data_IF_306106610721
#
_entry.id   IF_306106610721
#
_cell.length_a   1.000
_cell.length_b   1.000
_cell.length_c   1.000
_cell.angle_alpha   90.00
_cell.angle_beta   90.00
_cell.angle_gamma   90.00
#
_symmetry.space_group_name_H-M   'P 1'
#
loop_
_entity.id
_entity.type
_entity.pdbx_description
1 polymer ?
#
# COMPACT_ATOMS: atom_id res chain seq x y z
N UNK A 1 21.30 5.11 -11.36
CA UNK A 1 20.21 5.85 -11.41
C UNK A 1 19.78 5.57 -10.08
N UNK A 2 18.83 6.51 -9.13
CA UNK A 2 18.79 6.58 -8.15
C UNK A 2 17.05 5.24 -8.05
N UNK A 3 17.92 4.55 -6.89
CA UNK A 3 16.71 3.22 -6.57
C UNK A 3 16.04 3.97 -5.52
N UNK A 4 14.86 3.58 -4.28
CA UNK A 4 14.46 3.87 -3.30
C UNK A 4 14.53 2.63 -2.31
N UNK A 5 15.96 2.92 -1.30
CA UNK A 5 16.92 1.81 -0.50
C UNK A 5 15.03 1.12 0.23
N UNK A 6 14.08 1.69 0.12
CA UNK A 6 12.94 0.70 0.91
C UNK A 6 12.02 -0.38 0.00
N UNK A 7 11.65 0.35 -0.77
CA UNK A 7 10.57 -0.64 -1.81
C UNK A 7 11.75 -1.13 -3.20
N UNK A 8 13.23 -0.79 -3.55
CA UNK A 8 13.62 -1.03 -4.72
C UNK A 8 12.82 -0.51 -5.79
N UNK A 9 12.15 0.54 -5.92
CA UNK A 9 11.64 1.66 -7.04
C UNK A 9 12.83 1.95 -8.20
N UNK A 10 12.78 2.63 -9.03
CA UNK A 10 13.56 3.22 -10.09
C UNK A 10 13.08 4.49 -9.99
N UNK A 11 13.97 5.34 -9.38
CA UNK A 11 13.47 6.71 -9.49
C UNK A 11 13.93 7.41 -10.02
N UNK A 12 14.26 7.83 -11.61
CA UNK A 12 14.59 8.55 -12.66
C UNK A 12 14.20 9.71 -12.48
N UNK A 13 15.32 11.29 -11.89
CA UNK A 13 15.12 12.76 -12.81
C UNK A 13 14.54 13.24 -10.89
N UNK A 14 15.06 12.71 -10.13
CA UNK A 14 15.04 13.37 -8.53
C UNK A 14 13.78 12.95 -8.02
N UNK A 15 12.88 12.43 -9.04
CA UNK A 15 11.08 11.91 -7.82
C UNK A 15 11.93 11.50 -7.38
N UNK A 16 10.87 10.95 -6.31
CA UNK A 16 10.28 10.24 -4.54
C UNK A 16 9.42 9.24 -4.99
N UNK A 17 9.07 8.06 -4.52
CA UNK A 17 8.08 7.65 -3.99
C UNK A 17 6.99 8.01 -3.49
N UNK A 18 7.49 9.29 -2.58
CA UNK A 18 6.18 10.50 -2.07
C UNK A 18 5.87 11.58 -2.78
N UNK A 19 6.91 11.79 -4.05
CA UNK A 19 6.00 12.53 -5.49
C UNK A 19 4.85 11.19 -6.21
N UNK A 20 5.18 10.39 -6.35
CA UNK A 20 4.50 9.30 -6.93
C UNK A 20 3.23 9.28 -6.07
N UNK A 21 3.45 9.30 -5.01
CA UNK A 21 1.94 8.83 -3.88
C UNK A 21 1.02 9.97 -4.01
N UNK A 22 1.92 11.37 -3.85
CA UNK A 22 0.72 12.40 -4.02
C UNK A 22 0.55 12.91 -5.40
N UNK A 23 0.95 11.96 -6.53
CA UNK A 23 0.13 12.09 -7.95
C UNK A 23 -1.01 11.71 -7.55
N UNK A 24 -0.90 10.46 -7.21
CA UNK A 24 -2.48 9.90 -6.94
C UNK A 24 -3.72 10.64 -5.88
N UNK A 25 -2.61 11.07 -5.00
CA UNK A 25 -3.65 11.97 -4.38
C UNK A 25 -4.74 12.94 -4.76
N UNK A 26 -3.70 13.60 -5.83
CA UNK A 26 -4.02 14.76 -6.94
C UNK A 26 -4.94 13.97 -7.83
N UNK A 27 -4.76 13.36 -8.54
CA UNK A 27 -5.70 12.31 -9.03
C UNK A 27 -7.20 12.00 -8.67
N UNK A 28 -7.09 12.10 -7.54
CA UNK A 28 -7.98 11.14 -6.97
C UNK A 28 -9.13 12.47 -6.33
N UNK A 29 -7.95 13.82 -6.19
CA UNK A 29 -8.93 15.16 -5.55
C UNK A 29 -9.83 15.00 -7.07
N UNK A 30 -9.18 15.43 -8.10
CA UNK A 30 -9.48 15.88 -9.06
C UNK A 30 -10.45 14.82 -10.12
N UNK A 31 -10.83 14.06 -9.70
CA UNK A 31 -11.81 12.92 -10.26
C UNK A 31 -12.03 12.09 -9.18
N UNK A 32 -13.04 12.29 -8.24
CA UNK A 32 -13.82 11.29 -7.86
C UNK A 32 -14.32 9.93 -8.19
N UNK A 33 -14.32 9.75 -9.22
CA UNK A 33 -14.61 8.23 -10.31
C UNK A 33 -13.35 7.55 -9.48
N UNK A 34 -12.10 8.00 -9.31
CA UNK A 34 -11.18 7.19 -8.72
C UNK A 34 -10.93 6.99 -7.30
N UNK A 35 -11.83 7.07 -6.53
CA UNK A 35 -11.72 6.98 -4.99
C UNK A 35 -12.55 5.11 -5.07
N UNK A 36 -12.79 4.64 -5.91
CA UNK A 36 -12.79 2.96 -5.34
C UNK A 36 -11.47 2.48 -4.63
N UNK A 37 -10.89 3.02 -5.60
CA UNK A 37 -9.37 1.91 -5.69
C UNK A 37 -8.23 2.77 -4.68
N UNK A 38 -8.79 3.93 -4.13
CA UNK A 38 -7.78 4.46 -2.78
C UNK A 38 -7.36 3.76 -1.95
N UNK A 39 -7.98 2.65 -1.42
CA UNK A 39 -8.08 2.05 -0.82
C UNK A 39 -7.02 0.75 -0.52
N UNK A 40 -6.82 0.22 -1.87
CA UNK A 40 -6.03 -0.55 -2.43
C UNK A 40 -4.46 0.28 -2.35
N UNK A 41 -4.64 1.25 -2.85
CA UNK A 41 -3.38 2.11 -3.28
C UNK A 41 -2.27 2.35 -2.01
N UNK A 42 -3.43 3.13 -1.09
CA UNK A 42 -2.82 3.18 0.14
C UNK A 42 -2.26 2.29 0.52
N UNK A 43 -2.76 0.81 0.57
CA UNK A 43 -2.53 -0.34 1.40
C UNK A 43 -1.05 -0.71 0.44
N UNK A 44 -0.85 -0.70 -0.72
CA UNK A 44 0.21 -1.17 -1.81
C UNK A 44 1.18 -0.39 -1.16
N UNK A 45 1.31 0.85 -1.28
CA UNK A 45 2.44 2.01 -0.83
C UNK A 45 2.89 1.67 0.18
N UNK A 46 2.04 1.93 1.23
CA UNK A 46 2.39 1.50 2.62
C UNK A 46 3.00 -0.05 3.11
N UNK A 47 2.45 -0.78 2.44
CA UNK A 47 3.52 -2.38 2.36
C UNK A 47 4.79 -2.47 1.88
N UNK A 48 4.57 -1.47 0.48
CA UNK A 48 5.83 -1.54 0.07
C UNK A 48 7.63 -0.33 1.24
N UNK A 49 6.55 0.31 1.59
CA UNK A 49 7.28 1.58 2.70
C UNK A 49 6.69 0.86 4.10
N UNK A 50 7.03 0.15 4.45
CA UNK A 50 6.92 -0.45 6.08
C UNK A 50 7.00 0.26 7.15
N UNK A 51 8.05 1.18 7.27
CA UNK A 51 8.48 1.81 8.15
C UNK A 51 7.26 3.08 8.52
N UNK A 52 6.41 3.24 7.57
CA UNK A 52 5.21 4.30 7.40
C UNK A 52 3.95 3.64 8.69
N UNK A 53 4.50 2.34 8.69
CA UNK A 53 3.65 1.63 9.13
C UNK A 53 4.21 1.30 10.78
N UNK A 54 3.48 0.86 12.05
CA UNK A 54 4.46 0.09 13.04
C UNK A 54 3.83 -1.41 12.53
N UNK A 55 4.66 -2.14 13.35
CA UNK A 55 5.03 -3.52 12.93
C UNK A 55 3.53 -4.15 13.01
N UNK A 56 2.64 -4.01 13.67
CA UNK A 56 1.61 -4.13 13.98
C UNK A 56 0.51 -3.71 13.01
N UNK A 57 0.31 -2.50 12.26
CA UNK A 57 -0.37 -1.81 11.39
C UNK A 57 0.31 -2.72 10.15
N UNK A 58 1.26 -2.89 9.36
CA UNK A 58 2.00 -3.75 8.49
C UNK A 58 1.46 -5.10 8.69
N UNK A 59 1.43 -5.81 9.48
CA UNK A 59 0.86 -6.63 9.63
C UNK A 59 -0.99 -7.48 9.57
N UNK A 60 -1.19 -5.83 10.19
CA UNK A 60 -2.69 -5.88 9.79
C UNK A 60 -3.21 -5.58 8.05
N UNK A 61 -2.44 -4.75 7.58
CA UNK A 61 -2.17 -4.39 6.31
C UNK A 61 -1.99 -5.58 4.84
N UNK A 62 -0.96 -6.23 5.75
CA UNK A 62 -1.11 -7.39 4.78
C UNK A 62 -2.19 -8.12 4.73
N UNK A 63 -2.75 -8.85 5.94
CA UNK A 63 -4.12 -9.43 6.06
C UNK A 63 -5.62 -9.02 5.39
N UNK A 64 -5.75 -7.20 5.24
CA UNK A 64 -6.37 -6.61 4.24
C UNK A 64 -6.40 -6.46 3.03
N UNK A 65 -4.69 -6.69 2.87
CA UNK A 65 -4.37 -6.83 1.13
C UNK A 65 -5.26 -8.06 0.70
N UNK A 66 -4.88 -9.46 1.78
CA UNK A 66 -5.17 -10.37 1.11
C UNK A 66 -6.78 -10.24 0.74
N UNK A 67 -7.88 -9.84 2.20
CA UNK A 67 -9.05 -9.77 1.84
C UNK A 67 -9.69 -9.44 0.51
N UNK A 68 -8.98 -7.92 0.34
CA UNK A 68 -9.41 -7.51 -1.13
C UNK A 68 -9.20 -8.26 -2.34
N UNK A 69 -7.95 -9.00 -2.01
CA UNK A 69 -7.55 -9.43 -3.52
C UNK A 69 -8.07 -10.79 -3.81
N UNK A 70 -8.30 -11.78 -2.50
CA UNK A 70 -9.19 -12.95 -2.93
C UNK A 70 -10.34 -12.74 -3.04
N UNK A 71 -11.07 -12.19 -1.80
CA UNK A 71 -12.58 -11.44 -1.88
C UNK A 71 -13.38 -10.68 -2.51
N UNK A 72 -14.80 -11.00 -2.79
CA UNK A 72 -15.42 -9.59 -3.33
C UNK A 72 -15.65 -8.48 -1.80
N UNK A 73 -15.11 -8.42 -1.12
CA UNK A 73 -15.80 -7.53 -0.18
C UNK A 73 -14.91 -5.99 -0.40
N UNK A 74 -16.37 -5.35 -0.39
CA UNK A 74 -16.45 -3.51 -0.19
C UNK A 74 -15.33 -3.06 0.87
N UNK A 75 -14.68 -2.07 0.40
CA UNK A 75 -14.04 -0.86 1.23
C UNK A 75 -14.93 -0.32 2.42
N UNK A 76 -16.70 -0.48 2.60
CA UNK A 76 -17.47 -0.59 3.40
C UNK A 76 -17.46 -1.55 4.05
N UNK A 77 -17.74 -2.67 3.61
CA UNK A 77 -17.94 -4.00 4.98
C UNK A 77 -17.02 -3.92 5.62
N UNK A 78 -15.88 -3.96 4.72
CA UNK A 78 -14.66 -3.90 5.37
C UNK A 78 -14.04 -3.04 6.95
N UNK A 79 -14.38 -1.65 6.46
CA UNK A 79 -14.66 -0.54 7.89
C UNK A 79 -15.86 -0.78 8.92
N UNK A 80 -16.61 -1.26 8.58
CA UNK A 80 -17.54 -1.84 9.79
C UNK A 80 -16.96 -3.55 10.54
N UNK A 81 -16.28 -3.85 9.74
CA UNK A 81 -15.69 -5.15 10.23
C UNK A 81 -14.32 -4.77 11.37
N UNK A 82 -14.17 -3.92 10.42
CA UNK A 82 -12.28 -3.47 11.27
C UNK A 82 -12.67 -2.31 12.62
N UNK A 83 -13.81 -1.44 12.31
CA UNK A 83 -14.08 -0.41 13.17
C UNK A 83 -14.07 -0.91 14.59
N UNK A 84 -14.35 -2.08 15.49
CA UNK A 84 -13.91 -1.94 16.97
C UNK A 84 -12.38 -2.14 16.81
N UNK A 85 -11.71 -2.78 16.00
CA UNK A 85 -9.90 -2.74 16.13
C UNK A 85 -9.19 -1.19 15.73
N UNK A 86 -9.79 -0.64 15.07
CA UNK A 86 -8.90 0.33 14.21
C UNK A 86 -9.70 1.80 15.43
N UNK A 87 -10.28 2.08 16.25
CA UNK A 87 -10.99 2.66 16.99
C UNK A 87 -9.71 3.14 17.98
N UNK A 88 -9.03 5.03 17.72
CA UNK A 88 -8.31 5.36 18.39
C UNK A 88 -8.72 5.40 20.26
N UNK A 89 -9.77 5.45 20.17
CA UNK A 89 -10.22 5.31 21.48
C UNK A 89 -10.18 4.15 22.57
N UNK A 90 -9.86 2.77 21.64
CA UNK A 90 -9.55 1.52 22.27
C UNK A 90 -8.67 0.91 21.82
N UNK A 91 -7.93 1.02 20.78
CA UNK A 91 -6.89 0.60 20.34
C UNK A 91 -5.62 0.87 21.08
N UNK A 92 -4.86 -0.87 21.34
CA UNK A 92 -3.75 -0.01 22.51
C UNK A 92 -2.42 0.09 21.87
N UNK A 93 -2.53 0.12 20.08
CA UNK A 93 -1.10 0.38 19.78
C UNK A 93 -1.25 1.55 18.37
N UNK A 94 -0.45 1.96 18.03
CA UNK A 94 -0.40 2.85 17.04
C UNK A 94 -0.03 2.51 15.98
N UNK A 95 -0.92 3.30 14.84
CA UNK A 95 -0.90 2.48 13.46
C UNK A 95 -0.05 3.11 12.57
N UNK A 96 0.85 4.34 12.91
CA UNK A 96 1.54 5.21 12.44
C UNK A 96 2.99 4.65 12.53
N UNK A 97 3.70 4.29 12.20
CA UNK A 97 5.12 3.87 12.74
C UNK A 97 6.19 4.44 13.43
N UNK A 98 7.10 4.80 14.25
CA UNK A 98 7.86 5.41 14.67
C UNK A 98 8.95 5.06 14.65
N UNK A 99 10.21 5.81 15.08
CA UNK A 99 11.36 5.22 15.67
C UNK A 99 11.87 4.23 16.30
N UNK A 100 10.83 3.78 17.06
CA UNK A 100 11.10 2.46 17.99
C UNK A 100 9.91 1.21 17.59
N UNK A 101 8.80 1.93 17.18
CA UNK A 101 8.28 0.55 16.76
C UNK A 101 7.77 1.14 15.15
N UNK A 102 8.30 0.48 14.05
CA UNK A 102 7.93 0.54 12.98
C UNK A 102 8.43 -0.86 12.17
N UNK A 103 7.39 -1.24 11.06
CA UNK A 103 7.38 -2.26 10.05
C UNK A 103 8.88 -2.57 9.05
N UNK A 104 8.94 -3.45 9.42
CA UNK A 104 10.39 -4.05 8.47
C UNK A 104 9.81 -5.45 8.02
N UNK A 105 11.14 -5.35 7.14
CA UNK A 105 10.75 -6.54 5.98
C UNK A 105 12.48 -7.60 6.66
N UNK A 106 12.99 -8.45 6.41
CA UNK A 106 14.46 -9.18 6.64
C UNK A 106 15.53 -8.96 5.53
N UNK A 107 14.55 -8.62 4.59
CA UNK A 107 15.72 -7.58 3.25
C UNK A 107 14.86 -7.18 2.52
N UNK A 108 15.03 -6.13 1.70
CA UNK A 108 14.87 -5.95 0.29
C UNK A 108 13.90 -6.52 -0.06
N UNK A 109 12.72 -6.62 0.07
CA UNK A 109 11.59 -7.21 -0.74
C UNK A 109 11.31 -6.97 -2.14
N UNK A 110 11.09 -8.14 -3.28
CA UNK A 110 11.49 -8.00 -4.49
C UNK A 110 10.31 -7.90 -5.38
N UNK A 111 9.38 -6.88 -5.17
CA UNK A 111 8.55 -6.07 -5.68
C UNK A 111 8.52 -6.28 -7.41
N UNK A 112 7.68 -6.15 -8.05
CA UNK A 112 8.01 -6.49 -9.19
C UNK A 112 7.19 -5.35 -10.14
N UNK A 113 6.31 -4.69 -9.71
CA UNK A 113 5.47 -2.87 -9.47
C UNK A 113 5.77 -2.16 -8.37
N UNK A 114 5.62 -0.97 -9.08
CA UNK A 114 5.54 -0.04 -7.70
C UNK A 114 4.82 1.16 -8.06
N UNK A 115 4.54 2.11 -6.90
CA UNK A 115 4.19 3.31 -7.28
C UNK A 115 4.45 3.81 -8.64
N UNK A 116 5.60 3.99 -9.27
CA UNK A 116 5.81 4.57 -10.47
C UNK A 116 5.42 4.07 -11.29
N UNK A 117 5.48 2.27 -11.58
CA UNK A 117 4.64 2.29 -12.49
C UNK A 117 3.38 2.33 -12.98
N UNK A 118 2.71 2.64 -12.05
CA UNK A 118 1.34 3.23 -11.85
C UNK A 118 1.50 5.23 -12.80
N UNK A 119 1.92 5.81 -12.62
CA UNK A 119 2.44 6.94 -12.41
C UNK A 119 2.68 7.23 -13.97
N UNK A 120 3.36 6.12 -14.56
CA UNK A 120 3.96 6.03 -15.78
C UNK A 120 2.81 5.43 -16.49
N UNK A 121 2.11 4.81 -16.19
CA UNK A 121 0.72 3.88 -16.91
C UNK A 121 -0.36 5.45 -17.08
N UNK A 122 -0.59 6.49 -16.26
CA UNK A 122 -1.15 7.31 -16.45
C UNK A 122 -2.58 7.43 -15.58
N UNK A 123 -3.39 8.83 -15.71
CA UNK A 123 -4.54 8.38 -14.73
C UNK A 123 -5.87 8.09 -15.87
N UNK A 124 -5.45 7.56 -16.42
CA UNK A 124 -6.66 7.10 -17.72
C UNK A 124 -6.62 5.38 -17.04
N UNK A 125 -5.79 4.65 -17.00
CA UNK A 125 -5.10 3.69 -16.49
C UNK A 125 -5.21 3.35 -14.75
N UNK A 126 -5.39 4.03 -14.30
CA UNK A 126 -5.01 4.67 -12.84
C UNK A 126 -5.92 3.30 -12.08
N UNK A 127 -7.27 3.09 -12.02
CA UNK A 127 -8.31 2.08 -11.63
C UNK A 127 -7.60 0.67 -11.85
N UNK A 128 -7.24 0.54 -12.84
CA UNK A 128 -6.48 -0.83 -13.72
C UNK A 128 -5.43 -0.91 -13.31
N UNK A 129 -4.33 -0.34 -12.81
CA UNK A 129 -2.74 -0.15 -12.58
C UNK A 129 -3.04 -0.56 -10.81
N UNK A 130 -3.76 0.12 -10.22
CA UNK A 130 -3.58 0.44 -8.67
C UNK A 130 -4.32 -1.37 -8.77
N UNK A 131 -5.29 -2.16 -9.43
CA UNK A 131 -5.76 -3.46 -9.25
C UNK A 131 -4.25 -4.42 -9.48
N UNK A 132 -3.94 -4.20 -10.30
CA UNK A 132 -2.58 -4.88 -11.08
C UNK A 132 -1.42 -5.04 -9.75
N UNK A 133 -1.16 -3.52 -9.56
CA UNK A 133 -0.22 -3.35 -8.23
C UNK A 133 -1.01 -4.37 -7.27
N UNK A 134 -1.96 -4.15 -6.30
CA UNK A 134 -2.20 -5.02 -5.66
C UNK A 134 -2.22 -6.57 -5.42
N UNK A 135 -2.81 -6.95 -6.76
CA UNK A 135 -2.51 -8.71 -7.24
C UNK A 135 -0.64 -8.80 -7.02
N UNK A 136 -0.01 -7.92 -7.44
CA UNK A 136 1.86 -7.92 -7.71
C UNK A 136 2.07 -8.17 -6.49
N UNK A 137 1.91 -7.18 -5.55
CA UNK A 137 2.12 -6.90 -3.92
C UNK A 137 1.64 -8.11 -3.40
N UNK A 138 0.51 -8.80 -3.48
CA UNK A 138 -0.26 -10.39 -2.60
C UNK A 138 1.04 -11.29 -2.87
N UNK A 139 0.98 -11.43 -4.13
CA UNK A 139 1.84 -12.48 -4.89
C UNK A 139 3.59 -12.44 -4.57
N UNK A 140 4.14 -11.56 -4.47
CA UNK A 140 5.23 -11.24 -4.23
C UNK A 140 5.18 -11.83 -2.06
N UNK A 141 3.91 -11.00 -0.95
CA UNK A 141 4.19 -11.60 -0.24
C UNK A 141 4.07 -13.29 0.01
N UNK A 142 3.20 -13.36 -0.54
CA UNK A 142 3.17 -15.22 -0.76
C UNK A 142 4.38 -15.91 -1.18
N UNK A 143 4.94 -15.62 -2.23
CA UNK A 143 6.08 -16.08 -2.59
C UNK A 143 7.28 -15.92 -1.59
N UNK A 144 7.45 -14.80 -1.19
CA UNK A 144 8.40 -14.59 -0.02
C UNK A 144 7.70 -15.41 1.32
N UNK A 145 6.70 -16.03 1.57
CA UNK A 145 6.22 -16.48 2.61
C UNK A 145 5.78 -15.72 4.07
N UNK A 146 5.86 -14.22 3.36
CA UNK A 146 4.76 -13.04 4.69
C UNK A 146 3.54 -13.24 4.86
N UNK A 147 2.92 -13.83 3.72
CA UNK A 147 1.13 -14.25 3.58
C UNK A 147 1.47 -15.79 3.46
N UNK A 148 0.30 -16.20 4.15
CA UNK A 148 -0.32 -17.82 4.00
C UNK A 148 -1.44 -17.12 2.85
#
# INVERSE_FOLDING_TARGET
MPICDTCGAHLPDGNTCEDDFHQFLYWEFENPELLPAHHLMVLCYHIQHPHLYSEEALKLAHQLLKQFVTTDITPEAMRERMKALVDSGKRQNKIRGTTNNHGRYPYLMPWTTHARDVVLAGPACYVGSIHAWAQSVFKTLVLENILA
#
